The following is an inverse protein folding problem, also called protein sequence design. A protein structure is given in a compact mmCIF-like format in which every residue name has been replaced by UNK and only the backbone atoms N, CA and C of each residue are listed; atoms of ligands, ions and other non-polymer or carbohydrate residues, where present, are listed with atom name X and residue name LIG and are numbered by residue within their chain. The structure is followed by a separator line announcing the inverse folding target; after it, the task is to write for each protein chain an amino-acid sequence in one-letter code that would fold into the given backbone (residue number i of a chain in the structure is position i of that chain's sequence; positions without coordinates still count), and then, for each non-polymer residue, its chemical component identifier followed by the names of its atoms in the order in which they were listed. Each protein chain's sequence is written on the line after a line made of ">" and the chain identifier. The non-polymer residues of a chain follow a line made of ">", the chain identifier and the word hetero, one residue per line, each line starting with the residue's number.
data_IF_957906000102
#
_entry.id   IF_957906000102
#
_cell.length_a   1.000
_cell.length_b   1.000
_cell.length_c   1.000
_cell.angle_alpha   90.00
_cell.angle_beta   90.00
_cell.angle_gamma   90.00
#
_symmetry.space_group_name_H-M   'P 1'
#
loop_
_entity.id
_entity.type
_entity.pdbx_description
1 polymer ?
#
# COMPACT_ATOMS: atom_id res chain seq x y z
N UNK A 1 -25.55 -7.96 2.02
CA UNK A 1 -24.76 -7.32 1.98
C UNK A 1 -25.05 -5.99 1.89
N UNK A 2 -24.20 -5.42 2.99
CA UNK A 2 -23.81 -3.89 2.37
C UNK A 2 -23.18 -3.18 0.89
N UNK A 3 -24.29 -3.45 0.64
CA UNK A 3 -23.65 -2.31 -0.86
C UNK A 3 -22.40 -0.99 -1.19
N UNK A 4 -22.72 -0.68 0.46
CA UNK A 4 -21.74 0.82 0.39
C UNK A 4 -20.24 0.76 0.70
N UNK A 5 -19.97 -0.48 1.11
CA UNK A 5 -18.16 -0.78 1.39
C UNK A 5 -18.15 -1.38 0.07
N UNK A 6 -17.60 -1.09 -1.04
CA UNK A 6 -17.10 -1.32 -2.13
C UNK A 6 -15.63 -1.05 -2.13
N UNK A 7 -14.49 -2.19 -2.51
CA UNK A 7 -13.55 -2.02 -2.82
C UNK A 7 -13.24 -1.66 -4.59
N UNK A 8 -13.06 -0.90 -4.77
CA UNK A 8 -12.93 -0.81 -6.62
C UNK A 8 -11.46 -2.14 -6.81
N UNK A 9 -11.56 -2.92 -7.93
CA UNK A 9 -10.64 -3.29 -8.79
C UNK A 9 -9.77 -2.62 -9.23
N UNK A 10 -10.12 -1.55 -9.63
CA UNK A 10 -9.13 -0.52 -11.15
C UNK A 10 -9.62 1.02 -11.08
N UNK A 11 -8.95 2.30 -11.05
CA UNK A 11 -9.34 3.34 -10.92
C UNK A 11 -10.37 3.14 -11.58
N UNK A 12 -11.25 4.13 -10.63
CA UNK A 12 -12.51 4.72 -11.37
C UNK A 12 -12.56 5.63 -12.83
N UNK A 13 -13.31 4.98 -13.45
CA UNK A 13 -13.14 6.29 -14.83
C UNK A 13 -15.21 6.30 -15.04
N UNK A 14 -15.44 7.14 -15.84
CA UNK A 14 -16.77 7.72 -15.95
C UNK A 14 -16.25 7.75 -17.33
N UNK A 15 -17.45 7.71 -18.60
CA UNK A 15 -16.54 7.84 -20.21
C UNK A 15 -15.43 7.71 -20.28
N UNK A 16 -14.34 7.19 -20.08
CA UNK A 16 -13.04 6.50 -19.81
C UNK A 16 -12.30 7.57 -19.36
N UNK A 17 -12.63 8.50 -18.49
CA UNK A 17 -11.93 9.71 -18.06
C UNK A 17 -11.89 9.24 -16.60
N UNK A 18 -10.70 9.38 -15.93
CA UNK A 18 -10.77 9.13 -14.56
C UNK A 18 -10.90 9.93 -13.66
N UNK A 19 -12.03 9.55 -13.24
CA UNK A 19 -12.45 10.24 -11.90
C UNK A 19 -12.28 10.47 -10.46
N UNK A 20 -12.07 11.39 -9.37
CA UNK A 20 -12.53 11.52 -8.19
C UNK A 20 -13.56 10.73 -7.80
N UNK A 21 -13.16 9.72 -6.54
CA UNK A 21 -13.79 8.80 -5.79
C UNK A 21 -13.16 8.81 -4.49
N UNK A 22 -13.95 7.96 -3.61
CA UNK A 22 -13.73 8.26 -2.26
C UNK A 22 -14.32 6.56 -1.91
N UNK A 23 -13.95 5.67 -1.23
CA UNK A 23 -14.81 4.28 -0.46
C UNK A 23 -14.95 5.08 0.79
N UNK A 24 -15.87 4.82 1.31
CA UNK A 24 -16.49 4.90 3.01
C UNK A 24 -16.41 3.64 3.94
N UNK A 25 -16.19 3.62 4.66
CA UNK A 25 -15.58 2.06 5.38
C UNK A 25 -15.70 2.29 6.50
N UNK A 26 -15.88 1.15 7.55
CA UNK A 26 -16.13 1.05 9.01
C UNK A 26 -15.16 0.59 9.70
N UNK A 27 -15.21 0.18 10.89
CA UNK A 27 -13.76 -0.52 11.49
C UNK A 27 -14.59 -1.87 11.91
N UNK A 28 -16.43 -2.28 11.65
CA UNK A 28 -16.70 -3.43 11.92
C UNK A 28 -18.01 -3.45 10.57
N UNK A 29 -18.65 -4.60 10.63
CA UNK A 29 -20.03 -4.19 9.32
C UNK A 29 -21.25 -3.42 10.21
N UNK A 30 -20.93 -2.68 11.23
CA UNK A 30 -22.11 -1.03 11.32
C UNK A 30 -21.23 -0.43 11.20
N UNK A 31 -22.18 1.07 10.52
CA UNK A 31 -21.82 2.60 10.64
C UNK A 31 -22.11 3.25 12.00
N UNK A 32 -22.84 2.93 12.67
CA UNK A 32 -23.46 3.23 14.26
C UNK A 32 -22.37 2.71 15.33
N UNK A 33 -22.72 3.03 16.61
CA UNK A 33 -22.40 2.19 17.20
C UNK A 33 -22.94 1.14 17.55
N UNK A 34 -22.40 -0.28 17.67
CA UNK A 34 -23.64 -1.82 18.10
C UNK A 34 -22.04 -2.31 18.90
N UNK A 35 -22.51 -2.25 20.12
CA UNK A 35 -21.92 -3.22 21.40
C UNK A 35 -21.59 -4.88 20.88
N UNK A 36 -21.99 -5.36 20.88
CA UNK A 36 -22.07 -6.44 20.71
C UNK A 36 -21.65 -7.20 19.23
N UNK A 37 -20.93 -6.27 18.57
CA UNK A 37 -20.84 -6.26 17.25
C UNK A 37 -18.91 -7.06 17.03
N UNK A 38 -18.63 -7.73 16.44
CA UNK A 38 -17.17 -9.01 16.86
C UNK A 38 -16.00 -8.72 15.29
N UNK A 39 -16.84 -8.38 14.69
CA UNK A 39 -16.43 -8.57 12.64
C UNK A 39 -15.54 -7.66 12.97
N UNK A 40 -15.18 -7.11 13.88
CA UNK A 40 -14.18 -5.49 13.92
C UNK A 40 -12.91 -6.06 12.92
N UNK A 41 -12.51 -4.95 12.07
CA UNK A 41 -11.20 -5.07 11.04
C UNK A 41 -9.78 -4.63 11.78
N UNK A 42 -9.01 -5.51 11.59
CA UNK A 42 -7.43 -5.23 12.26
C UNK A 42 -6.47 -4.17 11.56
N UNK A 43 -5.84 -3.61 12.22
CA UNK A 43 -5.26 -2.29 11.89
C UNK A 43 -4.59 -2.76 10.48
N UNK A 44 -3.95 -3.86 9.94
CA UNK A 44 -3.32 -4.54 9.04
C UNK A 44 -4.90 -4.20 7.64
N UNK A 45 -5.42 -4.80 8.27
CA UNK A 45 -6.92 -4.91 7.16
C UNK A 45 -6.95 -2.97 6.63
N UNK A 46 -7.34 -2.45 8.01
CA UNK A 46 -7.28 -1.12 7.84
C UNK A 46 -6.38 -0.45 6.77
N UNK A 47 -4.85 -0.66 6.96
CA UNK A 47 -4.11 0.06 6.31
C UNK A 47 -3.88 -0.19 4.98
N UNK A 48 -4.34 -1.55 4.45
CA UNK A 48 -4.11 -2.22 3.11
C UNK A 48 -5.56 -1.96 2.96
N UNK A 49 -6.73 -1.63 3.20
CA UNK A 49 -7.52 -0.52 2.48
C UNK A 49 -7.60 0.48 2.09
N UNK A 50 -6.72 1.53 3.19
CA UNK A 50 -6.27 3.06 3.02
C UNK A 50 -5.30 2.56 1.70
N UNK A 51 -4.26 1.68 1.70
CA UNK A 51 -3.40 1.83 0.63
C UNK A 51 -3.55 1.59 -1.05
N UNK A 52 -4.93 0.23 -1.11
CA UNK A 52 -5.45 0.05 -2.14
C UNK A 52 -6.25 1.31 -2.26
N UNK A 53 -6.86 1.60 -1.91
CA UNK A 53 -7.65 2.91 -2.06
C UNK A 53 -6.95 4.06 -2.93
N UNK A 54 -5.52 4.73 -2.65
CA UNK A 54 -5.00 5.20 -2.93
C UNK A 54 -3.93 4.90 -3.93
N UNK A 55 -3.81 3.48 -3.90
CA UNK A 55 -3.19 2.81 -5.16
C UNK A 55 -4.22 3.01 -6.33
N UNK A 56 -5.64 3.34 -6.34
CA UNK A 56 -6.43 3.36 -7.55
C UNK A 56 -6.74 4.85 -7.53
N UNK A 57 -6.17 5.62 -6.95
CA UNK A 57 -6.23 7.46 -6.94
C UNK A 57 -7.69 7.70 -6.35
N UNK A 58 -7.97 6.90 -4.92
CA UNK A 58 -8.90 7.42 -4.60
C UNK A 58 -8.87 7.72 -3.03
N UNK A 59 -10.02 8.33 -2.14
CA UNK A 59 -9.52 9.45 -1.12
C UNK A 59 -10.36 7.68 -0.48
N UNK A 60 -9.99 7.64 1.29
CA UNK A 60 -10.39 6.52 2.00
C UNK A 60 -11.01 7.54 3.14
N UNK A 61 -12.14 7.22 3.51
CA UNK A 61 -13.03 7.91 4.38
C UNK A 61 -13.19 6.81 5.77
N UNK A 62 -12.97 6.53 6.72
CA UNK A 62 -12.93 5.40 7.82
C UNK A 62 -13.82 6.28 8.97
N UNK A 63 -15.00 5.73 9.09
CA UNK A 63 -16.17 6.08 10.16
C UNK A 63 -15.91 5.58 11.31
N UNK A 64 -16.23 6.34 12.52
CA UNK A 64 -16.20 5.72 13.98
C UNK A 64 -17.97 6.35 14.04
N UNK A 65 -18.45 5.36 14.65
CA UNK A 65 -19.78 5.28 15.36
C UNK A 65 -19.86 5.60 16.98
N UNK A 66 -19.73 6.90 17.74
CA UNK A 66 -19.76 7.00 19.15
C UNK A 66 -20.98 6.39 19.64
N UNK A 67 -20.72 5.88 20.94
CA UNK A 67 -21.70 5.49 22.00
C UNK A 67 -22.47 6.23 22.24
N UNK A 68 -23.81 5.81 22.97
CA UNK A 68 -24.66 6.92 23.20
C UNK A 68 -24.51 7.76 24.40
N UNK A 69 -23.14 7.60 24.97
CA UNK A 69 -22.55 8.76 25.98
C UNK A 69 -21.60 10.03 24.86
N UNK A 70 -22.01 9.86 23.32
CA UNK A 70 -20.75 10.32 22.63
C UNK A 70 -19.31 10.40 22.70
N UNK A 71 -19.14 9.30 23.34
CA UNK A 71 -17.67 8.64 23.29
C UNK A 71 -17.20 7.72 22.18
N UNK A 72 -16.06 7.87 21.79
CA UNK A 72 -15.48 6.46 21.07
C UNK A 72 -15.05 5.36 21.89
N UNK A 73 -15.35 4.19 21.06
CA UNK A 73 -15.32 2.87 21.68
C UNK A 73 -13.98 2.67 21.56
N UNK A 74 -13.44 2.09 23.06
CA UNK A 74 -12.41 1.81 22.80
C UNK A 74 -11.39 0.80 21.79
N UNK A 75 -12.11 0.41 21.34
CA UNK A 75 -11.76 -0.99 20.02
C UNK A 75 -11.39 0.26 18.91
N UNK A 76 -12.37 1.27 18.48
CA UNK A 76 -11.83 2.18 17.93
C UNK A 76 -11.12 2.84 18.04
N UNK A 77 -10.27 3.48 19.27
CA UNK A 77 -9.36 4.31 19.82
C UNK A 77 -8.39 3.49 19.41
N UNK A 78 -8.19 1.94 20.07
CA UNK A 78 -6.87 1.38 19.48
C UNK A 78 -6.45 1.32 18.39
N UNK A 79 -7.56 1.13 17.20
CA UNK A 79 -7.23 1.20 15.82
C UNK A 79 -7.05 2.36 15.18
N UNK A 80 -7.28 3.17 15.81
CA UNK A 80 -6.98 4.82 15.16
C UNK A 80 -5.12 4.88 15.42
N UNK A 81 -5.15 4.35 17.09
CA UNK A 81 -3.52 4.72 17.28
C UNK A 81 -2.79 3.97 16.55
N UNK A 82 -3.54 2.43 16.53
CA UNK A 82 -2.41 1.70 15.48
C UNK A 82 -2.10 2.19 14.27
N UNK A 83 -3.39 3.00 13.28
CA UNK A 83 -3.26 3.49 12.12
C UNK A 83 -2.15 4.58 12.53
N UNK A 84 -2.26 5.30 13.12
CA UNK A 84 -1.80 6.99 13.67
C UNK A 84 -0.19 6.46 14.01
N UNK A 85 -0.05 5.34 14.38
CA UNK A 85 1.60 5.10 14.83
C UNK A 85 1.81 5.01 13.50
N UNK A 86 1.46 4.01 12.13
CA UNK A 86 1.81 3.58 11.03
C UNK A 86 2.08 4.87 9.93
N UNK A 87 1.00 5.66 9.89
CA UNK A 87 1.37 7.06 9.30
C UNK A 87 2.01 7.81 9.63
N UNK A 88 2.61 8.13 11.06
CA UNK A 88 4.07 8.52 11.36
C UNK A 88 4.90 8.69 10.48
N UNK A 89 5.13 7.36 10.34
CA UNK A 89 6.20 6.56 9.72
C UNK A 89 5.81 6.54 7.78
N UNK A 90 5.28 6.36 7.95
CA UNK A 90 5.08 6.24 6.11
C UNK A 90 4.24 7.43 5.47
N UNK A 91 3.09 8.28 6.17
CA UNK A 91 2.66 8.97 5.37
C UNK A 91 2.76 9.73 3.96
N UNK A 92 4.15 9.78 3.50
CA UNK A 92 4.58 10.08 2.38
C UNK A 92 4.62 8.76 0.82
N UNK A 93 3.84 8.26 1.64
CA UNK A 93 3.31 7.32 0.84
C UNK A 93 2.17 7.06 0.43
N UNK A 94 1.35 8.28 0.99
CA UNK A 94 -0.16 8.19 1.03
C UNK A 94 -0.61 9.35 0.23
N UNK A 95 0.04 10.76 1.23
CA UNK A 95 -0.16 12.24 1.12
C UNK A 95 0.24 12.24 -0.27
N UNK A 96 -0.29 12.90 -1.02
CA UNK A 96 0.05 13.30 -2.54
C UNK A 96 0.08 12.02 -3.87
N UNK A 97 0.08 11.22 -3.00
CA UNK A 97 -0.02 9.84 -4.15
C UNK A 97 -1.39 9.34 -4.60
N UNK A 98 -1.25 8.76 -6.09
CA UNK A 98 -1.78 8.14 -6.64
C UNK A 98 -1.72 6.80 -7.37
N UNK A 99 -2.38 6.14 -8.63
CA UNK A 99 -2.13 5.46 -9.08
C UNK A 99 -0.61 5.32 -9.68
N UNK A 100 -0.09 4.02 -9.35
CA UNK A 100 1.37 4.15 -10.32
C UNK A 100 1.39 3.87 -11.77
N UNK A 101 2.10 4.83 -12.55
CA UNK A 101 2.29 4.67 -14.04
C UNK A 101 2.00 3.09 -14.50
N UNK A 102 1.15 2.94 -15.73
CA UNK A 102 0.81 1.63 -15.95
C UNK A 102 2.32 0.79 -16.63
N UNK A 103 3.50 1.12 -17.05
CA UNK A 103 4.27 0.94 -17.01
C UNK A 103 5.01 -0.25 -16.07
N UNK A 104 4.33 0.18 -14.70
CA UNK A 104 5.27 -0.50 -13.66
C UNK A 104 4.27 -1.65 -13.11
N UNK A 105 5.35 -3.06 -13.74
CA UNK A 105 4.61 -3.62 -12.55
C UNK A 105 4.26 -4.05 -11.50
N UNK A 106 3.21 -4.20 -10.45
CA UNK A 106 3.26 -4.41 -9.14
C UNK A 106 3.51 -6.17 -9.01
N UNK A 107 4.57 -5.75 -8.37
CA UNK A 107 5.16 -7.29 -7.29
C UNK A 107 3.96 -8.20 -6.92
N UNK A 108 3.88 -9.80 -6.86
CA UNK A 108 3.09 -10.12 -5.94
C UNK A 108 3.43 -9.85 -4.44
N UNK A 109 1.73 -9.92 -3.70
CA UNK A 109 1.66 -9.45 -2.51
C UNK A 109 1.84 -7.71 -2.19
N UNK A 110 1.97 -7.56 -2.94
CA UNK A 110 2.22 -5.77 -3.03
C UNK A 110 1.22 -4.79 -3.15
N UNK A 111 1.38 -3.34 -3.15
CA UNK A 111 0.67 -2.30 -4.04
C UNK A 111 1.92 -1.19 -4.46
N UNK A 112 1.73 -0.15 -5.02
CA UNK A 112 2.35 0.73 -5.62
C UNK A 112 1.33 2.02 -5.34
N UNK A 113 2.11 3.21 -4.85
CA UNK A 113 1.09 4.49 -4.50
C UNK A 113 2.41 5.61 -5.71
N UNK A 114 1.82 6.27 -5.89
CA UNK A 114 2.71 7.45 -6.67
C UNK A 114 3.01 8.68 -6.51
N UNK A 115 3.59 9.85 -6.30
CA UNK A 115 3.80 10.85 -6.22
C UNK A 115 4.50 11.33 -7.35
N UNK A 116 3.76 12.02 -8.11
CA UNK A 116 4.27 12.11 -9.75
C UNK A 116 5.35 13.78 -9.63
N UNK A 117 4.87 14.61 -8.31
CA UNK A 117 5.29 16.06 -8.27
C UNK A 117 6.76 15.86 -7.44
N UNK A 118 7.35 14.69 -6.79
CA UNK A 118 8.29 14.45 -6.05
C UNK A 118 8.78 13.20 -7.17
N UNK A 119 8.51 12.42 -8.16
CA UNK A 119 8.93 11.76 -8.73
C UNK A 119 9.11 10.65 -7.61
N UNK A 120 8.68 10.27 -6.70
CA UNK A 120 8.53 8.83 -5.84
C UNK A 120 7.52 8.26 -5.94
N UNK A 121 7.92 6.75 -6.29
CA UNK A 121 7.26 5.42 -6.23
C UNK A 121 7.58 4.68 -4.98
N UNK A 122 6.14 4.31 -4.33
CA UNK A 122 6.33 3.39 -3.05
C UNK A 122 5.92 2.02 -3.01
N UNK A 123 6.61 1.05 -2.92
CA UNK A 123 6.54 -0.20 -2.74
C UNK A 123 5.87 -0.80 -1.49
N UNK A 124 4.57 -0.85 -1.35
CA UNK A 124 3.69 -1.61 0.28
C UNK A 124 4.26 -3.13 -0.35
N UNK A 125 4.78 -3.36 1.25
CA UNK A 125 4.58 -4.95 1.14
C UNK A 125 3.79 -5.49 2.27
N UNK A 126 2.51 -6.46 1.47
CA UNK A 126 1.73 -7.10 2.35
C UNK A 126 2.83 -8.68 2.95
N UNK A 127 3.13 -9.09 2.40
CA UNK A 127 3.95 -10.18 2.57
C UNK A 127 5.58 -9.59 2.56
N UNK A 128 6.02 -10.16 3.70
CA UNK A 128 7.99 -9.83 3.72
C UNK A 128 8.83 -10.63 3.02
N UNK A 129 9.51 -10.67 1.58
CA UNK A 129 10.07 -11.64 0.91
C UNK A 129 11.14 -11.85 1.78
N UNK A 130 12.25 -12.80 1.47
CA UNK A 130 13.04 -13.51 2.35
C UNK A 130 14.69 -12.61 2.17
N UNK A 131 14.84 -12.24 0.46
CA UNK A 131 16.29 -11.41 0.49
C UNK A 131 15.98 -10.89 -0.64
N UNK A 132 15.16 -11.27 -1.54
CA UNK A 132 15.09 -10.10 -3.14
C UNK A 132 13.55 -9.62 -2.77
N UNK A 133 13.36 -8.75 -3.71
CA UNK A 133 12.14 -8.25 -4.27
C UNK A 133 12.65 -7.73 -5.83
N UNK A 134 11.42 -8.39 -6.95
CA UNK A 134 12.23 -8.22 -8.29
C UNK A 134 10.92 -7.27 -8.83
N UNK A 135 11.05 -6.44 -9.34
CA UNK A 135 10.03 -5.04 -9.77
C UNK A 135 10.37 -5.05 -11.09
N UNK A 136 9.44 -5.38 -12.07
CA UNK A 136 9.39 -5.41 -13.48
C UNK A 136 9.10 -4.46 -13.94
N UNK A 137 10.14 -4.01 -14.85
CA UNK A 137 9.35 -2.46 -15.55
C UNK A 137 10.38 -1.18 -15.06
N UNK A 138 11.01 -1.36 -14.57
CA UNK A 138 11.62 -0.50 -13.48
C UNK A 138 13.49 -0.27 -13.64
N UNK A 139 13.81 -1.77 -14.33
CA UNK A 139 15.08 -1.49 -14.73
C UNK A 139 15.94 -0.32 -14.78
N UNK A 140 16.71 0.44 -14.74
CA UNK A 140 17.69 1.75 -15.08
C UNK A 140 17.10 2.97 -14.22
N UNK A 141 15.66 2.47 -13.96
CA UNK A 141 15.14 4.14 -13.76
C UNK A 141 14.81 4.44 -12.54
N UNK A 142 15.36 3.84 -11.42
CA UNK A 142 15.93 4.20 -10.07
C UNK A 142 17.00 5.02 -10.20
N UNK A 143 16.92 5.59 -9.05
CA UNK A 143 19.00 6.60 -8.84
C UNK A 143 18.71 5.38 -7.37
N UNK A 144 17.83 5.43 -6.25
CA UNK A 144 18.08 5.64 -4.78
C UNK A 144 16.93 4.45 -4.42
N UNK A 145 16.94 3.79 -3.16
CA UNK A 145 15.92 3.14 -2.05
C UNK A 145 16.00 2.61 -1.10
N UNK A 146 15.18 3.21 -0.26
CA UNK A 146 15.36 2.63 1.07
C UNK A 146 14.05 2.53 1.90
N UNK A 147 14.27 1.96 2.89
CA UNK A 147 13.00 1.46 3.50
C UNK A 147 12.40 2.80 4.48
N UNK A 148 11.30 2.92 3.68
CA UNK A 148 10.65 4.06 4.26
C UNK A 148 10.76 4.86 5.77
N UNK A 149 10.42 3.76 6.57
CA UNK A 149 10.03 4.16 7.99
C UNK A 149 11.08 4.53 8.98
N UNK A 150 12.31 4.27 8.30
CA UNK A 150 14.02 4.32 8.94
C UNK A 150 15.32 4.80 8.19
N UNK A 151 14.25 5.11 7.06
CA UNK A 151 15.48 5.96 5.54
C UNK A 151 16.80 4.64 5.19
N UNK A 152 16.72 3.44 6.12
CA UNK A 152 17.72 2.42 5.35
C UNK A 152 17.90 1.92 4.21
N UNK A 153 18.98 2.63 3.68
CA UNK A 153 19.57 2.00 2.32
C UNK A 153 18.81 0.60 1.70
N UNK A 154 18.31 0.52 0.72
CA UNK A 154 18.04 -1.02 -0.11
C UNK A 154 18.89 -0.88 -1.62
N UNK A 155 19.94 -2.01 -1.56
CA UNK A 155 21.25 -1.98 -2.51
C UNK A 155 20.58 -2.52 -3.90
N UNK A 156 20.84 -2.28 -4.81
CA UNK A 156 20.55 -3.42 -5.92
C UNK A 156 21.50 -4.25 -5.83
N UNK A 157 21.14 -5.36 -6.41
CA UNK A 157 21.49 -6.52 -6.87
C UNK A 157 21.74 -6.56 -8.67
N UNK A 158 22.22 -7.74 -9.02
CA UNK A 158 22.43 -7.93 -10.27
C UNK A 158 20.95 -9.00 -10.56
N UNK A 159 19.88 -8.43 -11.62
CA UNK A 159 18.90 -9.58 -11.81
C UNK A 159 19.85 -11.11 -11.88
N UNK A 160 18.35 -11.90 -10.77
CA UNK A 160 18.64 -13.63 -11.10
C UNK A 160 18.94 -14.09 -12.50
N UNK A 161 20.27 -14.48 -12.69
CA UNK A 161 21.11 -15.56 -13.77
C UNK A 161 20.51 -16.44 -14.41
N UNK A 162 19.64 -16.89 -13.57
CA UNK A 162 19.12 -18.49 -13.34
C UNK A 162 17.83 -18.50 -14.35
N UNK A 163 18.04 -18.93 -15.77
CA UNK A 163 17.12 -19.41 -16.55
C UNK A 163 16.44 -20.60 -15.89
N UNK A 164 15.70 -20.17 -14.99
CA UNK A 164 14.08 -21.54 -15.12
C UNK A 164 13.34 -21.38 -16.19
N UNK A 165 13.02 -22.87 -16.43
CA UNK A 165 12.60 -23.25 -17.57
C UNK A 165 11.17 -22.74 -17.61
N UNK A 166 10.81 -21.79 -19.06
CA UNK A 166 9.92 -21.12 -18.98
C UNK A 166 9.51 -19.59 -18.88
N UNK A 167 10.32 -19.34 -18.33
CA UNK A 167 10.84 -17.18 -18.29
C UNK A 167 10.99 -16.91 -19.64
N UNK A 168 10.57 -15.71 -20.04
CA UNK A 168 11.25 -15.15 -21.36
C UNK A 168 11.99 -14.01 -21.01
N UNK A 169 13.25 -14.87 -22.28
CA UNK A 169 14.06 -14.18 -22.03
C UNK A 169 14.73 -12.72 -21.55
N UNK A 170 13.41 -11.81 -22.13
CA UNK A 170 13.64 -10.42 -22.24
C UNK A 170 12.95 -9.70 -20.60
N UNK A 171 12.34 -10.89 -20.14
CA UNK A 171 12.02 -10.11 -18.62
C UNK A 171 12.95 -9.93 -17.77
N UNK A 172 13.78 -10.27 -17.65
CA UNK A 172 15.17 -10.09 -16.71
C UNK A 172 15.61 -9.20 -17.20
N UNK A 173 15.77 -8.14 -18.29
CA UNK A 173 16.05 -6.99 -18.60
C UNK A 173 15.51 -6.06 -18.07
N UNK A 174 14.49 -6.20 -17.89
CA UNK A 174 13.70 -5.07 -17.72
C UNK A 174 13.18 -4.89 -16.01
N UNK A 175 13.77 -5.89 -15.07
CA UNK A 175 13.44 -6.12 -13.86
C UNK A 175 14.64 -5.65 -12.84
N UNK A 176 14.14 -4.32 -12.15
CA UNK A 176 14.61 -4.41 -10.72
C UNK A 176 14.69 -5.06 -9.33
N UNK A 177 16.30 -5.62 -9.23
CA UNK A 177 16.06 -6.25 -8.30
C UNK A 177 16.68 -5.66 -6.74
N UNK A 178 15.93 -5.37 -6.16
CA UNK A 178 15.93 -4.93 -4.93
C UNK A 178 16.12 -5.58 -3.45
N UNK A 179 17.86 -6.11 -2.67
CA UNK A 179 18.92 -6.55 -1.49
C UNK A 179 17.79 -6.03 -0.41
N UNK A 180 16.75 -6.89 0.23
CA UNK A 180 15.88 -6.82 1.42
C UNK A 180 16.63 -7.29 2.66
N UNK A 181 16.34 -6.64 4.06
CA UNK A 181 16.84 -7.48 5.04
C UNK A 181 16.20 -8.57 5.16
N UNK A 182 16.57 -9.66 5.64
CA UNK A 182 16.10 -10.94 6.20
C UNK A 182 15.09 -10.89 7.58
N UNK A 183 15.14 -10.19 8.31
CA UNK A 183 14.29 -9.62 9.25
C UNK A 183 13.43 -8.67 8.79
N UNK A 184 12.20 -8.48 9.14
CA UNK A 184 10.98 -7.77 8.42
C UNK A 184 10.96 -6.37 9.54
N UNK A 185 11.33 -5.08 8.99
CA UNK A 185 11.45 -4.70 9.75
C UNK A 185 10.03 -4.27 11.02
N UNK A 186 10.17 -3.43 12.42
CA UNK A 186 8.82 -3.76 13.29
C UNK A 186 8.07 -2.36 13.14
N UNK A 187 7.29 -3.01 11.55
CA UNK A 187 5.92 -1.83 11.45
C UNK A 187 4.94 -2.90 10.45
N UNK A 188 3.86 -2.48 10.45
CA UNK A 188 2.10 -3.39 10.35
C UNK A 188 3.00 -3.81 9.00
N UNK A 189 2.76 -2.84 7.92
CA UNK A 189 3.44 -2.67 6.48
C UNK A 189 4.22 -2.15 6.25
N UNK A 190 5.80 -2.76 5.28
CA UNK A 190 6.80 -2.30 5.40
C UNK A 190 6.66 -1.64 4.23
N UNK A 191 7.05 -0.18 4.05
CA UNK A 191 7.14 0.40 2.84
C UNK A 191 8.60 0.87 2.03
N UNK A 192 9.12 0.42 0.87
CA UNK A 192 10.26 0.96 0.63
C UNK A 192 9.64 2.05 -0.59
N UNK A 193 10.59 3.00 0.06
CA UNK A 193 10.51 4.62 -0.99
C UNK A 193 11.66 4.26 -2.52
N UNK A 194 11.33 4.24 -3.44
CA UNK A 194 12.14 4.36 -4.99
C UNK A 194 12.28 5.52 -5.18
N UNK A 195 13.62 6.40 -5.62
CA UNK A 195 13.58 7.45 -6.28
C UNK A 195 13.97 7.51 -7.57
N UNK A 196 12.78 8.13 -8.48
CA UNK A 196 13.05 7.91 -9.77
C UNK A 196 13.36 8.90 -10.61
N UNK A 197 14.61 8.58 -11.90
CA UNK A 197 15.12 9.41 -13.03
C UNK A 197 14.36 10.43 -13.31
#
# INVERSE_FOLDING_TARGET
>A
QNTEQLMVRERVRVDGKPVLWETCQTFSGSWGYHRDESSWKSVEQLLQMLIDTVSKSGNFLLNVGPTARGEFDERALDRLSGIGKWMRQHSRSIYGCTQAPEEFNTPQDCRLTYNSEIKRLYVHLFSWPLRELHVDGLAGKVNYAQLLNDASEIKFSKPPQYEHVGTNKNACKDTLTLQLPVQKPEVTVPVIELFLK
#
